data_IF_346891879172
#
_entry.id   IF_346891879172
#
_cell.length_a   1.000
_cell.length_b   1.000
_cell.length_c   1.000
_cell.angle_alpha   90.00
_cell.angle_beta   90.00
_cell.angle_gamma   90.00
#
_symmetry.space_group_name_H-M   'P 1'
#
loop_
_entity.id
_entity.type
_entity.pdbx_description
1 polymer ?
#
# COMPACT_ATOMS: atom_id res chain seq x y z
N UNK A 1 2.46 -1.80 -5.61
CA UNK A 1 2.74 -0.89 -5.49
C UNK A 1 4.31 0.58 -5.24
N UNK A 2 4.17 0.24 -3.82
CA UNK A 2 5.69 0.49 -3.25
C UNK A 2 6.65 -0.79 -3.77
N UNK A 3 6.49 -1.43 -2.72
CA UNK A 3 7.52 -3.17 -3.15
C UNK A 3 7.08 -3.83 -3.88
N UNK A 4 6.07 -3.88 -4.13
CA UNK A 4 5.64 -4.91 -5.67
C UNK A 4 5.02 -5.85 -4.78
N UNK A 5 5.26 -6.18 -3.85
CA UNK A 5 5.03 -7.91 -2.85
C UNK A 5 4.25 -7.23 -1.86
N UNK A 6 3.36 -7.96 -1.21
CA UNK A 6 2.50 -8.08 0.15
C UNK A 6 4.15 -8.22 1.53
N UNK A 7 4.18 -7.51 2.93
CA UNK A 7 5.01 -8.36 3.76
C UNK A 7 4.57 -9.84 3.58
N UNK A 8 5.78 -10.41 3.92
CA UNK A 8 5.98 -11.96 4.74
C UNK A 8 5.37 -12.71 3.12
N UNK A 9 5.34 -12.33 1.89
CA UNK A 9 5.06 -13.33 0.79
C UNK A 9 5.85 -14.53 0.67
N UNK A 10 7.37 -14.79 1.24
CA UNK A 10 7.92 -15.83 0.94
C UNK A 10 7.82 -16.36 1.91
N UNK A 11 6.51 -16.41 3.16
CA UNK A 11 6.25 -17.34 4.34
C UNK A 11 5.23 -18.07 3.72
N UNK A 12 5.18 -19.58 4.48
CA UNK A 12 3.55 -19.99 4.57
C UNK A 12 2.77 -19.53 4.73
N UNK A 13 1.44 -19.66 4.55
CA UNK A 13 0.18 -18.74 4.70
C UNK A 13 0.09 -18.84 6.17
N UNK A 14 0.23 -19.64 6.97
CA UNK A 14 0.18 -19.59 8.17
C UNK A 14 0.82 -19.17 9.08
N UNK A 15 2.30 -19.28 8.85
CA UNK A 15 3.45 -18.61 9.27
C UNK A 15 3.17 -16.76 8.85
N UNK A 16 2.72 -16.34 7.65
CA UNK A 16 2.48 -15.17 7.63
C UNK A 16 1.44 -14.50 8.37
N UNK A 17 0.45 -15.46 8.41
CA UNK A 17 -0.70 -15.32 9.79
C UNK A 17 -0.32 -14.80 11.18
N UNK A 18 0.36 -15.68 11.31
CA UNK A 18 1.11 -15.90 12.93
C UNK A 18 2.13 -14.38 12.71
N UNK A 19 2.34 -14.49 11.86
CA UNK A 19 3.76 -13.14 11.90
C UNK A 19 2.77 -11.63 12.23
N UNK A 20 1.62 -11.51 11.05
CA UNK A 20 0.67 -10.46 11.32
C UNK A 20 0.32 -10.26 12.78
N UNK A 21 -0.28 -11.27 13.14
CA UNK A 21 -0.66 -11.05 14.46
C UNK A 21 0.11 -10.38 15.52
N UNK A 22 1.29 -11.34 15.79
CA UNK A 22 2.13 -11.15 16.61
C UNK A 22 3.27 -9.17 16.55
N UNK A 23 3.33 -9.03 15.05
CA UNK A 23 4.00 -7.82 14.74
C UNK A 23 2.88 -6.83 14.63
N UNK A 24 1.91 -7.00 14.35
CA UNK A 24 1.17 -5.64 14.18
C UNK A 24 1.34 -4.85 12.67
N UNK A 25 1.28 -3.53 12.86
CA UNK A 25 1.70 -3.29 11.39
C UNK A 25 3.00 -3.48 10.94
N UNK A 26 3.23 -3.26 10.14
CA UNK A 26 4.07 -3.90 8.82
C UNK A 26 5.66 -2.70 9.04
N UNK A 27 6.28 -2.85 8.90
CA UNK A 27 7.49 -1.83 8.48
C UNK A 27 7.40 -1.50 7.10
N UNK A 28 7.32 -0.30 6.73
CA UNK A 28 7.18 0.20 5.28
C UNK A 28 9.10 -0.04 4.71
N UNK A 29 9.42 -0.21 3.88
CA UNK A 29 10.07 -0.25 3.36
C UNK A 29 10.82 0.81 2.98
N UNK A 30 12.18 1.49 2.99
CA UNK A 30 12.71 2.94 2.03
C UNK A 30 11.71 4.02 3.08
N UNK A 31 10.96 4.48 3.34
CA UNK A 31 9.97 5.02 4.35
C UNK A 31 10.75 6.74 3.60
N UNK A 32 12.26 6.88 3.91
CA UNK A 32 12.60 7.97 3.60
C UNK A 32 12.28 8.22 1.95
N UNK A 33 12.06 7.43 1.22
CA UNK A 33 11.57 8.03 -0.30
C UNK A 33 10.08 7.88 -0.43
N UNK A 34 9.16 8.33 0.43
CA UNK A 34 8.03 8.42 0.28
C UNK A 34 7.65 9.69 0.93
N UNK A 35 6.94 10.11 0.40
CA UNK A 35 6.21 11.73 1.01
C UNK A 35 5.56 11.43 2.03
N UNK A 36 5.84 12.49 3.31
CA UNK A 36 5.13 12.69 4.51
C UNK A 36 3.20 12.05 4.54
N UNK A 37 2.90 12.88 3.68
CA UNK A 37 1.21 12.51 3.21
C UNK A 37 0.92 11.18 3.12
N UNK A 38 1.48 10.54 2.04
CA UNK A 38 1.61 9.20 2.02
C UNK A 38 1.84 8.48 2.40
N UNK A 39 3.08 8.37 3.54
CA UNK A 39 2.90 7.65 4.40
C UNK A 39 1.88 7.57 5.44
N UNK A 40 1.39 8.81 5.75
CA UNK A 40 0.03 9.26 7.13
C UNK A 40 -0.69 8.02 6.39
N UNK A 41 -1.37 8.94 5.11
CA UNK A 41 -2.64 8.16 4.32
C UNK A 41 -2.58 6.53 4.62
N UNK A 42 -1.15 5.56 4.17
CA UNK A 42 -0.63 4.32 4.90
C UNK A 42 -0.60 3.97 6.43
N UNK A 43 -0.24 5.09 7.34
CA UNK A 43 -0.42 4.49 8.59
C UNK A 43 -1.86 4.77 9.33
N UNK A 44 -2.90 5.27 8.89
CA UNK A 44 -4.19 5.44 9.14
C UNK A 44 -4.71 4.52 8.45
N UNK A 45 -4.62 3.58 7.29
CA UNK A 45 -5.17 2.21 6.79
C UNK A 45 -4.11 1.23 6.95
N UNK A 46 -3.13 1.03 7.62
CA UNK A 46 -2.33 0.00 8.55
C UNK A 46 -2.44 0.00 10.02
N UNK A 47 -3.74 1.32 10.66
CA UNK A 47 -4.23 1.45 12.18
C UNK A 47 -4.51 -0.11 12.61
N UNK A 48 -3.56 -0.79 14.30
CA UNK A 48 -3.98 -1.73 14.25
C UNK A 48 -5.57 -1.74 14.92
N UNK A 49 -6.02 -1.03 16.07
CA UNK A 49 -7.29 -0.87 16.61
C UNK A 49 -8.14 -0.51 15.42
N UNK A 50 -9.15 -1.67 15.43
CA UNK A 50 -10.08 -0.87 14.16
C UNK A 50 -10.77 0.18 14.28
N UNK A 51 -11.02 0.93 15.60
CA UNK A 51 -11.98 1.74 16.20
C UNK A 51 -11.12 2.90 15.89
N UNK A 52 -10.12 3.03 15.46
CA UNK A 52 -8.92 3.88 15.63
C UNK A 52 -8.68 4.07 14.45
N UNK A 53 -8.93 2.81 13.40
CA UNK A 53 -8.34 3.07 12.35
C UNK A 53 -9.56 3.80 11.17
N UNK A 54 -8.90 4.47 10.09
CA UNK A 54 -9.67 5.64 9.30
C UNK A 54 -10.43 4.84 8.49
N UNK A 55 -11.68 5.47 8.30
CA UNK A 55 -13.03 5.04 7.39
C UNK A 55 -12.82 5.25 6.30
N UNK A 56 -13.41 4.64 5.47
CA UNK A 56 -13.55 5.06 3.53
C UNK A 56 -14.02 6.68 3.58
N UNK A 57 -14.97 7.13 4.20
CA UNK A 57 -15.08 8.38 4.24
C UNK A 57 -13.60 9.84 4.73
N UNK A 58 -13.50 9.46 5.94
CA UNK A 58 -12.31 9.70 5.81
C UNK A 58 -10.62 10.11 4.96
N UNK A 59 -10.40 8.48 4.51
CA UNK A 59 -9.69 8.11 3.51
C UNK A 59 -10.01 8.83 1.94
N UNK A 60 -11.07 8.89 1.99
CA UNK A 60 -11.13 9.66 0.73
C UNK A 60 -10.89 10.93 0.78
N UNK A 61 -11.46 11.68 1.88
CA UNK A 61 -10.79 13.19 1.75
C UNK A 61 -9.39 13.51 2.00
N UNK A 62 -8.42 12.16 2.60
CA UNK A 62 -7.34 12.69 2.44
C UNK A 62 -5.88 12.98 1.93
N UNK A 63 -5.51 14.66 2.06
CA UNK A 63 -4.43 15.05 1.01
C UNK A 63 -3.98 14.64 -0.11
N UNK A 64 -3.55 13.24 0.40
CA UNK A 64 -2.77 12.30 -0.53
C UNK A 64 -3.37 11.90 -1.83
N UNK A 65 -4.86 11.96 -1.37
CA UNK A 65 -6.14 11.18 -2.77
C UNK A 65 -6.65 12.13 -3.48
N UNK A 66 -6.71 14.05 -2.49
CA UNK A 66 -6.77 14.87 -3.51
C UNK A 66 -5.63 15.00 -4.49
N UNK A 67 -4.68 14.62 -4.75
CA UNK A 67 -3.56 14.51 -5.10
C UNK A 67 -3.14 13.70 -6.53
N UNK A 68 -4.14 12.82 -6.93
CA UNK A 68 -4.66 11.67 -7.47
C UNK A 68 -4.41 12.36 -9.18
N UNK A 69 -3.71 11.71 -9.77
CA UNK A 69 -3.53 12.06 -11.46
C UNK A 69 -4.91 11.37 -12.46
N UNK A 70 -5.27 12.01 -13.49
CA UNK A 70 -6.20 11.39 -14.15
C UNK A 70 -5.69 10.32 -14.81
N UNK A 71 -6.99 8.96 -15.07
CA UNK A 71 -6.04 7.78 -15.21
C UNK A 71 -5.47 6.94 -15.97
N UNK A 72 -5.48 8.38 -17.04
CA UNK A 72 -4.51 7.95 -18.26
C UNK A 72 -3.20 7.81 -17.70
N UNK A 73 -2.90 8.29 -17.34
CA UNK A 73 -1.92 8.32 -16.49
C UNK A 73 -0.93 6.54 -16.72
N UNK A 74 -2.02 5.63 -16.19
CA UNK A 74 -2.09 4.58 -16.24
C UNK A 74 -1.83 3.72 -17.56
N UNK A 75 -1.98 4.58 -18.66
CA UNK A 75 -1.23 3.54 -19.99
C UNK A 75 -0.21 3.05 -19.87
N UNK A 76 0.42 3.96 -19.97
CA UNK A 76 2.30 3.77 -20.33
C UNK A 76 2.60 2.33 -19.36
N UNK A 77 2.13 1.99 -18.36
CA UNK A 77 1.84 1.36 -17.25
C UNK A 77 1.84 0.04 -17.88
N UNK A 78 0.69 0.08 -18.54
CA UNK A 78 -0.60 -1.40 -18.53
C UNK A 78 0.05 -1.79 -20.10
N UNK A 79 0.97 -1.13 -21.01
CA UNK A 79 1.46 -1.52 -22.27
C UNK A 79 3.12 -1.99 -22.07
N UNK A 80 3.41 -1.64 -21.04
CA UNK A 80 4.97 -1.96 -20.84
C UNK A 80 4.61 -4.00 -20.14
N UNK A 81 3.59 -4.21 -19.38
CA UNK A 81 3.17 -5.28 -18.62
C UNK A 81 3.29 -6.38 -19.92
N UNK A 82 2.08 -5.70 -20.74
CA UNK A 82 1.23 -6.35 -22.06
C UNK A 82 2.85 -6.74 -22.98
N UNK A 83 3.85 -6.03 -23.35
CA UNK A 83 4.40 -6.47 -23.63
C UNK A 83 5.81 -6.91 -23.16
N UNK A 84 6.17 -6.99 -21.93
CA UNK A 84 6.77 -8.24 -21.04
C UNK A 84 5.90 -9.47 -21.27
N UNK A 85 4.74 -9.46 -21.10
CA UNK A 85 4.22 -10.87 -21.22
C UNK A 85 4.29 -11.67 -23.11
N UNK A 86 4.62 -10.79 -23.34
CA UNK A 86 4.68 -10.81 -25.54
C UNK A 86 6.34 -11.52 -25.88
N UNK A 87 7.13 -10.79 -24.35
CA UNK A 87 8.29 -11.80 -24.90
C UNK A 87 8.39 -13.05 -24.23
#
# INVERSE_FOLDING_TARGET
MVDGEPPYLSETPLRAIYLIAQNGKPEIRRMAELSEEFLDLINRCLCVDPNERADTEELLNHPFIARSKSLDCLIPYIKAVKDLRNQ
#
